data_IF_078138725280
#
_entry.id   IF_078138725280
#
_cell.length_a   1.000
_cell.length_b   1.000
_cell.length_c   1.000
_cell.angle_alpha   90.00
_cell.angle_beta   90.00
_cell.angle_gamma   90.00
#
_symmetry.space_group_name_H-M   'P 1'
#
loop_
_entity.id
_entity.type
_entity.pdbx_description
1 polymer ?
#
# COMPACT_ATOMS: atom_id res chain seq x y z
N UNK A 1 17.61 -14.11 38.41
CA UNK A 1 16.17 -13.58 38.53
C UNK A 1 15.22 -14.20 38.07
N UNK A 2 14.39 -14.57 38.53
CA UNK A 2 13.04 -15.56 38.04
C UNK A 2 11.93 -14.20 37.95
N UNK A 3 11.89 -14.13 36.57
CA UNK A 3 10.75 -13.78 36.19
C UNK A 3 9.45 -14.14 36.29
N UNK A 4 8.45 -13.83 36.95
CA UNK A 4 7.36 -14.21 37.79
C UNK A 4 6.77 -14.32 36.44
N UNK A 5 6.23 -15.39 35.70
CA UNK A 5 5.20 -15.63 34.58
C UNK A 5 3.77 -14.87 34.23
N UNK A 6 3.00 -14.48 35.38
CA UNK A 6 2.15 -13.97 35.96
C UNK A 6 1.98 -12.99 35.86
N UNK A 7 3.44 -12.01 36.13
CA UNK A 7 3.44 -11.04 36.64
C UNK A 7 3.76 -9.85 35.06
N UNK A 8 4.25 -10.67 33.62
CA UNK A 8 4.13 -10.49 32.53
C UNK A 8 3.36 -10.89 31.55
N UNK A 9 2.06 -11.32 31.83
CA UNK A 9 0.91 -11.32 31.36
C UNK A 9 0.08 -10.32 31.88
N UNK A 10 0.23 -9.93 32.71
CA UNK A 10 -0.59 -8.65 33.47
C UNK A 10 -0.07 -7.12 32.99
N UNK A 11 1.55 -7.51 32.20
CA UNK A 11 2.07 -6.15 31.69
C UNK A 11 1.55 -6.14 30.31
N UNK A 12 1.62 -7.49 30.03
CA UNK A 12 1.10 -7.63 28.52
C UNK A 12 -0.36 -6.25 28.01
N UNK A 13 -1.28 -7.05 29.02
CA UNK A 13 -2.45 -6.46 28.81
C UNK A 13 -2.79 -4.94 29.15
N UNK A 14 -1.84 -4.31 30.65
CA UNK A 14 -1.69 -2.87 30.79
C UNK A 14 -0.87 -2.38 29.74
N UNK A 15 0.12 -3.03 28.89
CA UNK A 15 0.94 -1.91 27.98
C UNK A 15 0.30 -1.47 27.18
N UNK A 16 -1.47 -2.18 26.73
CA UNK A 16 -2.21 -1.44 25.72
C UNK A 16 -2.25 -0.50 25.95
N UNK A 17 -2.87 -0.03 27.05
CA UNK A 17 -3.34 1.24 27.58
C UNK A 17 -3.07 2.22 28.49
N UNK A 18 -1.42 2.09 28.28
CA UNK A 18 -0.37 3.13 28.62
C UNK A 18 -0.32 3.99 27.68
N UNK A 19 0.23 5.80 28.17
CA UNK A 19 0.85 6.39 27.20
C UNK A 19 2.07 5.74 26.23
N UNK A 20 2.24 6.70 25.26
CA UNK A 20 2.74 6.56 24.03
C UNK A 20 4.41 6.46 24.58
N UNK A 21 4.92 7.33 25.27
CA UNK A 21 6.43 7.79 25.57
C UNK A 21 6.99 6.47 26.40
N UNK A 22 5.86 6.18 27.78
CA UNK A 22 6.19 5.15 28.58
C UNK A 22 6.01 3.74 27.61
N UNK A 23 5.24 3.96 26.49
CA UNK A 23 5.28 2.65 25.93
C UNK A 23 6.67 2.06 25.02
N UNK A 24 7.03 3.16 24.44
CA UNK A 24 7.98 3.57 23.88
C UNK A 24 9.60 2.75 24.78
N UNK A 25 9.91 3.34 26.21
CA UNK A 25 10.45 3.10 26.78
C UNK A 25 10.28 1.75 27.46
N UNK A 26 9.18 1.12 27.88
CA UNK A 26 9.41 -0.35 28.23
C UNK A 26 9.42 -1.58 26.60
N UNK A 27 9.13 -0.99 25.67
CA UNK A 27 9.23 -2.08 24.19
C UNK A 27 10.89 -1.64 24.09
N UNK A 28 11.96 -0.93 24.56
CA UNK A 28 13.34 -0.89 24.32
C UNK A 28 13.96 -1.50 25.47
N UNK A 29 13.29 -1.27 27.00
CA UNK A 29 13.73 -2.44 27.38
C UNK A 29 13.70 -4.21 27.41
N UNK A 30 12.60 -4.11 26.29
CA UNK A 30 12.03 -5.46 26.08
C UNK A 30 13.16 -6.26 25.30
N UNK A 31 13.50 -5.12 24.47
CA UNK A 31 14.27 -5.31 23.08
C UNK A 31 15.35 -5.73 23.55
N UNK A 32 16.21 -4.90 25.10
CA UNK A 32 17.47 -5.25 25.86
C UNK A 32 17.30 -6.63 26.15
N UNK A 33 16.59 -7.09 27.04
CA UNK A 33 16.28 -8.34 27.09
C UNK A 33 16.66 -9.61 26.26
N UNK A 34 15.60 -9.28 24.90
CA UNK A 34 16.40 -10.11 23.65
C UNK A 34 15.46 -11.27 23.03
N UNK A 35 15.86 -12.52 23.41
CA UNK A 35 15.28 -13.55 22.86
C UNK A 35 14.43 -14.79 24.21
N UNK A 36 14.27 -14.15 24.64
CA UNK A 36 13.46 -14.87 26.07
C UNK A 36 12.08 -15.48 25.70
N UNK A 37 11.71 -16.57 25.69
CA UNK A 37 10.02 -17.50 25.61
C UNK A 37 9.34 -16.02 25.71
N UNK A 38 9.28 -15.68 27.25
CA UNK A 38 7.70 -14.54 27.82
C UNK A 38 8.39 -13.34 27.25
N UNK A 39 9.09 -13.33 26.46
CA UNK A 39 9.60 -11.44 25.46
C UNK A 39 8.77 -11.75 24.62
N UNK A 40 9.27 -12.85 23.65
CA UNK A 40 8.07 -13.20 22.11
C UNK A 40 6.71 -13.52 23.09
N UNK A 41 6.54 -13.75 23.52
CA UNK A 41 4.64 -14.01 24.19
C UNK A 41 4.31 -12.49 23.92
N UNK A 42 4.62 -11.45 25.33
CA UNK A 42 4.64 -10.23 25.54
C UNK A 42 4.47 -9.64 23.84
N UNK A 43 6.06 -9.45 23.23
CA UNK A 43 5.70 -8.75 21.81
C UNK A 43 4.83 -9.70 20.91
N UNK A 44 4.24 -10.30 21.33
CA UNK A 44 2.93 -11.49 20.42
C UNK A 44 1.61 -10.47 21.07
N UNK A 45 1.43 -10.51 22.22
CA UNK A 45 -0.11 -9.78 22.55
C UNK A 45 0.20 -8.12 22.60
N UNK A 46 1.31 -7.13 22.25
CA UNK A 46 1.11 -5.81 21.84
C UNK A 46 1.82 -5.40 20.57
N UNK A 47 1.07 -6.83 20.06
CA UNK A 47 1.73 -6.87 18.13
C UNK A 47 0.52 -5.20 17.98
N UNK A 48 -0.52 -5.31 18.25
CA UNK A 48 -1.22 -4.54 17.25
C UNK A 48 -1.25 -2.82 17.83
N UNK A 49 -0.54 -2.65 18.64
CA UNK A 49 -0.22 -1.29 19.41
C UNK A 49 1.60 -0.94 18.99
N UNK A 50 2.19 -1.97 18.72
CA UNK A 50 3.54 -2.12 18.11
C UNK A 50 3.10 -1.34 16.66
N UNK A 51 1.94 -2.17 16.07
CA UNK A 51 1.91 -1.55 14.38
C UNK A 51 1.57 0.12 14.71
N UNK A 52 0.71 0.64 15.60
CA UNK A 52 0.40 2.06 15.63
C UNK A 52 2.05 2.69 16.07
N UNK A 53 2.19 2.50 17.20
CA UNK A 53 3.43 3.80 18.26
C UNK A 53 4.66 3.27 16.96
N UNK A 54 5.05 2.08 16.25
CA UNK A 54 6.50 1.98 15.75
C UNK A 54 7.62 2.46 16.49
N UNK A 55 7.95 2.11 17.45
CA UNK A 55 9.60 2.18 17.88
C UNK A 55 10.43 1.60 17.57
N UNK A 56 11.14 2.32 17.28
CA UNK A 56 12.78 1.89 17.14
C UNK A 56 12.71 0.68 17.56
N UNK A 57 13.58 -0.09 16.81
CA UNK A 57 12.96 -1.02 16.20
C UNK A 57 15.06 -1.68 16.65
N UNK A 58 15.50 -2.56 17.36
CA UNK A 58 16.82 -3.40 17.98
C UNK A 58 17.46 -3.37 16.51
N UNK A 59 18.55 -2.96 16.50
CA UNK A 59 19.16 -3.32 15.24
C UNK A 59 19.82 -4.75 15.49
N UNK A 60 20.01 -5.58 14.60
CA UNK A 60 20.30 -7.09 14.15
C UNK A 60 20.68 -7.33 12.85
N UNK A 61 21.74 -8.20 12.69
CA UNK A 61 22.40 -8.58 11.59
C UNK A 61 20.97 -8.74 10.51
N UNK A 62 20.48 -9.74 11.39
CA UNK A 62 19.09 -10.35 10.23
C UNK A 62 18.47 -9.15 9.42
N UNK A 63 17.94 -7.86 10.55
CA UNK A 63 17.37 -6.37 10.10
C UNK A 63 18.71 -5.94 8.66
N UNK A 64 20.23 -5.95 9.20
CA UNK A 64 20.82 -5.14 8.91
C UNK A 64 20.64 -5.80 7.45
N UNK A 65 20.55 -7.34 7.04
CA UNK A 65 20.54 -8.07 5.78
C UNK A 65 19.09 -7.71 4.72
N UNK A 66 18.32 -7.17 5.98
CA UNK A 66 16.74 -7.34 5.26
C UNK A 66 16.90 -5.61 4.41
N UNK A 67 17.57 -4.88 4.97
CA UNK A 67 17.33 -3.42 4.69
C UNK A 67 17.96 -3.07 3.46
N UNK A 68 18.08 -3.12 2.47
CA UNK A 68 18.48 -3.23 1.29
C UNK A 68 17.22 -3.83 0.33
N UNK A 69 16.13 -4.60 0.60
CA UNK A 69 15.56 -5.12 -0.06
C UNK A 69 14.26 -5.18 0.83
N UNK A 70 13.69 -4.35 2.20
CA UNK A 70 12.60 -4.47 3.34
C UNK A 70 11.43 -4.06 2.47
N UNK A 71 11.68 -3.34 1.19
CA UNK A 71 10.92 -2.38 0.78
C UNK A 71 9.98 -3.52 -0.16
N UNK A 72 10.39 -4.64 -0.54
CA UNK A 72 9.60 -5.63 -1.12
C UNK A 72 9.24 -6.33 -0.31
N UNK A 73 8.53 -6.73 0.86
CA UNK A 73 8.23 -7.36 1.85
C UNK A 73 6.95 -7.17 1.76
N UNK A 74 5.82 -7.90 1.44
CA UNK A 74 4.52 -8.18 1.52
C UNK A 74 4.18 -7.45 2.82
N UNK A 75 3.08 -5.87 2.98
CA UNK A 75 3.11 -5.50 4.72
C UNK A 75 1.30 -5.76 4.69
N UNK A 76 1.46 -6.76 5.94
CA UNK A 76 0.22 -7.40 6.72
C UNK A 76 -0.96 -6.60 6.37
N UNK A 77 -1.16 -5.88 6.17
CA UNK A 77 -2.41 -5.02 6.01
C UNK A 77 -2.44 -3.39 5.87
N UNK A 78 -3.04 -2.88 5.18
CA UNK A 78 -3.25 -1.51 5.10
C UNK A 78 -3.59 -0.97 3.19
N UNK A 79 -3.81 0.45 3.43
CA UNK A 79 -4.29 0.72 1.96
C UNK A 79 -3.23 1.14 0.94
N UNK A 80 -1.40 0.53 1.41
CA UNK A 80 -0.35 1.03 0.10
C UNK A 80 -0.47 -0.51 -0.80
N UNK A 81 -0.31 0.37 -2.13
CA UNK A 81 -0.04 -0.94 -2.76
C UNK A 81 0.77 -1.82 -2.23
N UNK A 82 0.57 -3.71 -2.73
CA UNK A 82 1.54 -4.35 -2.67
C UNK A 82 2.87 -3.96 -3.93
N UNK A 83 4.24 -4.32 -3.39
CA UNK A 83 5.30 -4.20 -4.26
C UNK A 83 5.29 -4.53 -5.41
N UNK A 84 5.88 -4.08 -6.43
CA UNK A 84 5.72 -4.37 -7.91
C UNK A 84 6.45 -5.59 -7.85
N UNK A 85 7.93 -6.10 -7.08
CA UNK A 85 8.27 -7.08 -6.93
C UNK A 85 8.18 -7.40 -5.50
N UNK A 86 7.90 -9.00 -4.90
CA UNK A 86 7.80 -9.53 -3.44
C UNK A 86 8.87 -10.19 -3.24
N UNK A 87 8.66 -9.98 -1.65
CA UNK A 87 9.94 -10.70 -1.05
C UNK A 87 9.20 -11.47 0.05
N UNK A 88 8.85 -12.57 0.00
CA UNK A 88 8.57 -13.70 0.67
C UNK A 88 9.59 -13.43 2.29
N UNK A 89 8.76 -13.22 3.18
CA UNK A 89 9.09 -13.08 4.66
C UNK A 89 9.62 -14.96 5.46
N UNK A 90 8.59 -15.81 4.55
CA UNK A 90 9.20 -17.16 4.93
C UNK A 90 10.60 -17.57 4.37
N UNK A 91 10.68 -16.89 3.07
CA UNK A 91 11.70 -17.09 1.95
C UNK A 91 13.21 -16.38 2.70
N UNK A 92 13.12 -15.57 3.37
CA UNK A 92 13.98 -14.49 4.20
C UNK A 92 14.09 -15.30 5.45
N UNK A 93 13.59 -16.28 6.24
CA UNK A 93 13.81 -16.61 7.20
C UNK A 93 14.22 -18.14 7.34
N UNK A 94 13.86 -19.09 5.95
CA UNK A 94 14.88 -19.77 5.44
C UNK A 94 16.24 -19.89 5.61
N UNK A 95 16.45 -18.17 4.59
CA UNK A 95 17.71 -18.04 3.88
C UNK A 95 18.62 -17.57 5.09
N UNK A 96 18.63 -16.90 6.28
CA UNK A 96 19.39 -16.34 7.07
C UNK A 96 19.83 -17.12 7.92
N UNK A 97 19.31 -18.06 8.34
CA UNK A 97 19.76 -19.03 9.03
C UNK A 97 21.43 -19.55 8.47
N UNK A 98 21.11 -19.87 7.08
CA UNK A 98 22.59 -20.59 6.12
C UNK A 98 23.43 -19.52 5.76
N UNK A 99 23.00 -18.10 5.46
CA UNK A 99 24.05 -16.63 5.34
C UNK A 99 24.68 -16.23 6.97
N UNK A 100 24.01 -17.04 7.91
CA UNK A 100 24.79 -16.57 9.04
C UNK A 100 25.61 -17.23 9.37
N UNK A 101 25.14 -18.80 9.39
CA UNK A 101 26.21 -19.80 9.40
C UNK A 101 27.41 -20.01 8.14
N UNK A 102 27.25 -19.39 7.17
CA UNK A 102 28.02 -19.11 6.08
C UNK A 102 29.26 -18.40 6.60
N UNK A 103 28.41 -17.18 6.75
CA UNK A 103 29.44 -15.75 7.07
C UNK A 103 30.56 -16.01 8.33
N UNK A 104 29.94 -17.02 9.38
CA UNK A 104 30.59 -17.42 10.60
C UNK A 104 30.14 -15.95 11.86
N UNK A 105 30.22 -16.54 13.61
CA UNK A 105 30.51 -15.57 13.92
C UNK A 105 31.41 -14.54 14.08
N UNK A 106 32.86 -14.84 13.67
CA UNK A 106 34.15 -14.26 14.06
C UNK A 106 34.11 -13.25 13.08
N UNK A 107 33.68 -13.10 12.04
CA UNK A 107 33.50 -12.13 11.05
C UNK A 107 32.75 -11.37 10.98
N UNK A 108 31.17 -11.78 11.75
CA UNK A 108 30.25 -11.15 11.77
C UNK A 108 30.71 -9.73 13.29
N UNK A 109 31.27 -10.34 13.87
CA UNK A 109 31.78 -9.62 15.08
C UNK A 109 33.12 -8.90 14.45
N UNK A 110 33.57 -8.58 13.53
CA UNK A 110 34.34 -7.84 13.05
C UNK A 110 33.39 -6.87 11.74
N UNK A 111 32.28 -6.75 12.21
CA UNK A 111 31.44 -6.04 11.68
C UNK A 111 30.13 -5.42 12.15
N UNK A 112 30.41 -5.63 13.62
CA UNK A 112 29.31 -5.33 14.82
C UNK A 112 29.02 -4.26 14.84
N UNK A 113 30.29 -3.20 14.24
CA UNK A 113 29.87 -1.75 14.13
C UNK A 113 28.73 -1.03 13.20
N UNK A 114 28.68 -2.31 12.54
CA UNK A 114 27.12 -1.49 11.04
C UNK A 114 25.88 -1.98 11.86
N UNK A 115 25.90 -2.33 12.83
CA UNK A 115 24.37 -2.26 14.34
C UNK A 115 24.73 -0.86 14.80
N UNK A 116 25.44 -0.10 14.93
CA UNK A 116 25.45 1.38 15.07
C UNK A 116 24.81 2.08 14.51
N UNK A 117 24.36 3.17 15.14
CA UNK A 117 23.94 4.63 14.67
C UNK A 117 24.97 5.58 13.59
N UNK A 118 24.55 6.63 13.01
CA UNK A 118 25.43 7.72 12.55
C UNK A 118 26.54 7.05 11.41
N UNK A 119 27.43 8.30 10.82
CA UNK A 119 28.57 7.93 9.48
C UNK A 119 29.72 6.73 9.94
N UNK A 120 29.68 6.34 11.08
CA UNK A 120 30.31 5.36 11.57
C UNK A 120 29.85 4.00 11.10
N UNK A 121 28.77 4.06 10.80
CA UNK A 121 28.28 2.70 10.37
C UNK A 121 28.23 2.19 8.92
N UNK A 122 28.53 3.44 8.12
CA UNK A 122 28.45 3.15 6.80
C UNK A 122 29.23 1.79 6.08
N UNK A 123 30.67 2.04 6.43
CA UNK A 123 31.54 1.12 6.03
C UNK A 123 31.26 -0.05 6.51
N UNK A 124 31.34 -0.41 7.93
CA UNK A 124 30.90 -1.76 8.13
C UNK A 124 29.71 -2.56 7.89
N UNK A 125 28.44 -1.58 7.77
CA UNK A 125 27.23 -1.92 6.95
C UNK A 125 27.48 -2.63 5.33
N UNK A 126 28.10 -1.33 4.93
CA UNK A 126 28.74 -1.94 3.64
C UNK A 126 29.89 -3.29 3.48
N UNK A 127 30.23 -3.33 4.23
CA UNK A 127 31.64 -4.66 3.92
C UNK A 127 30.20 -6.10 5.22
N UNK A 128 29.15 -5.78 5.66
CA UNK A 128 28.36 -6.78 6.00
C UNK A 128 27.80 -7.08 4.94
N UNK A 129 27.41 -6.11 4.17
CA UNK A 129 26.26 -6.64 2.80
C UNK A 129 27.05 -7.15 1.53
N UNK A 130 28.76 -6.75 1.39
CA UNK A 130 29.36 -7.66 0.32
C UNK A 130 29.25 -9.52 0.90
N UNK A 131 29.93 -9.50 2.70
CA UNK A 131 29.82 -10.92 2.98
C UNK A 131 28.33 -11.50 3.18
N UNK A 132 27.59 -10.57 2.92
CA UNK A 132 26.09 -11.29 2.54
C UNK A 132 25.52 -12.02 1.13
N UNK A 133 26.44 -11.01 0.38
CA UNK A 133 25.50 -11.45 -1.00
C UNK A 133 26.70 -12.52 -1.54
N UNK A 134 27.92 -12.70 -0.80
CA UNK A 134 28.83 -13.98 -1.39
C UNK A 134 28.47 -15.40 -0.60
N UNK A 135 27.51 -15.14 0.33
CA UNK A 135 27.39 -15.84 0.89
C UNK A 135 26.02 -16.42 0.62
N UNK A 136 25.34 -16.00 -0.27
CA UNK A 136 23.72 -16.06 -0.43
C UNK A 136 24.32 -16.77 -2.06
N UNK A 137 25.25 -16.14 -2.53
CA UNK A 137 25.86 -16.61 -4.26
C UNK A 137 26.25 -18.13 -4.00
N UNK A 138 26.96 -18.29 -2.96
CA UNK A 138 27.56 -20.05 -2.36
C UNK A 138 26.53 -20.65 -2.61
N UNK A 139 25.49 -20.39 -1.42
CA UNK A 139 24.32 -20.86 -1.12
C UNK A 139 23.39 -21.47 -2.66
N UNK A 140 23.33 -19.99 -3.21
CA UNK A 140 22.68 -20.64 -5.12
C UNK A 140 23.28 -21.92 -5.76
N UNK A 141 24.46 -21.84 -5.71
CA UNK A 141 25.63 -22.81 -6.49
C UNK A 141 25.23 -24.00 -6.10
N UNK A 142 25.31 -23.98 -4.67
CA UNK A 142 25.12 -25.33 -3.99
C UNK A 142 23.74 -25.96 -4.22
N UNK A 143 22.54 -24.70 -4.42
CA UNK A 143 21.64 -25.76 -4.26
C UNK A 143 21.29 -25.88 -5.44
N UNK A 144 21.91 -25.91 -7.01
CA UNK A 144 22.06 -25.97 -8.43
C UNK A 144 22.40 -27.35 -8.35
N UNK A 145 23.42 -28.00 -7.49
CA UNK A 145 24.00 -29.04 -6.88
C UNK A 145 22.56 -30.20 -5.91
N UNK A 146 21.67 -29.24 -5.99
CA UNK A 146 20.51 -30.09 -4.95
C UNK A 146 20.76 -30.04 -3.44
N UNK A 147 21.98 -29.07 -3.31
CA UNK A 147 22.21 -29.31 -1.66
C UNK A 147 21.04 -27.73 -0.83
N UNK A 148 20.81 -27.98 0.04
CA UNK A 148 19.73 -26.61 0.50
C UNK A 148 18.37 -26.61 -0.02
N UNK A 149 18.22 -27.37 -0.74
CA UNK A 149 16.60 -27.23 -1.92
C UNK A 149 15.54 -27.65 -0.78
N UNK A 150 15.85 -28.58 0.35
CA UNK A 150 14.85 -29.04 1.71
C UNK A 150 14.75 -27.57 2.64
N UNK A 151 16.02 -27.40 2.99
CA UNK A 151 16.32 -26.25 4.08
C UNK A 151 15.38 -24.84 3.67
N UNK A 152 15.54 -24.55 2.09
CA UNK A 152 14.85 -23.45 1.73
C UNK A 152 13.74 -23.56 1.19
N UNK A 153 12.90 -25.07 1.43
CA UNK A 153 11.42 -25.19 1.26
C UNK A 153 11.36 -25.41 -0.61
N UNK A 154 11.90 -25.45 -1.07
CA UNK A 154 11.96 -24.94 -3.01
C UNK A 154 11.18 -26.38 -3.77
N UNK A 155 10.96 -27.65 -2.81
CA UNK A 155 10.11 -28.20 -3.69
C UNK A 155 8.53 -28.43 -3.24
N UNK A 156 8.22 -27.52 -1.73
CA UNK A 156 7.14 -26.67 -1.90
C UNK A 156 6.29 -25.68 -2.70
N UNK A 157 7.61 -24.94 -2.89
CA UNK A 157 7.49 -23.83 -3.90
C UNK A 157 9.02 -23.05 -4.33
N UNK A 158 8.94 -23.77 -5.69
CA UNK A 158 9.91 -23.76 -6.73
C UNK A 158 10.28 -21.81 -7.03
N UNK A 159 9.33 -20.76 -6.95
CA UNK A 159 9.38 -19.49 -7.25
C UNK A 159 10.23 -18.89 -5.87
N UNK A 160 10.49 -19.39 -5.09
CA UNK A 160 11.34 -19.10 -3.94
C UNK A 160 12.99 -18.63 -4.35
N UNK A 161 13.02 -19.75 -5.33
CA UNK A 161 14.33 -19.34 -5.93
C UNK A 161 14.89 -18.45 -6.35
N UNK A 162 13.29 -18.11 -7.30
CA UNK A 162 13.65 -16.70 -8.09
C UNK A 162 13.74 -15.42 -7.06
N UNK A 163 12.92 -15.69 -5.69
CA UNK A 163 13.40 -14.63 -4.42
C UNK A 163 14.70 -14.60 -4.41
N UNK A 164 15.18 -15.69 -3.46
CA UNK A 164 16.73 -15.65 -3.44
C UNK A 164 17.59 -15.19 -4.45
N UNK A 165 17.03 -15.34 -5.69
CA UNK A 165 18.51 -14.61 -6.75
C UNK A 165 18.24 -13.38 -6.70
N UNK A 166 16.55 -12.54 -6.73
CA UNK A 166 16.71 -11.60 -6.44
C UNK A 166 17.22 -10.77 -5.32
N UNK A 167 16.88 -11.37 -4.14
CA UNK A 167 17.84 -10.85 -3.00
C UNK A 167 19.31 -10.58 -3.24
N UNK A 168 19.95 -12.05 -3.64
CA UNK A 168 21.69 -11.92 -3.97
C UNK A 168 21.63 -10.66 -4.67
N UNK A 169 21.07 -10.61 -6.20
CA UNK A 169 21.46 -9.14 -6.63
C UNK A 169 21.14 -7.94 -6.18
N UNK A 170 20.19 -7.74 -5.53
CA UNK A 170 19.87 -6.36 -4.66
C UNK A 170 20.87 -6.29 -3.96
N UNK A 171 21.52 -7.23 -2.79
CA UNK A 171 23.12 -7.50 -1.95
C UNK A 171 23.93 -6.30 -2.81
N UNK A 172 24.25 -7.15 -3.59
CA UNK A 172 25.62 -6.40 -4.67
C UNK A 172 24.94 -5.00 -5.16
N UNK A 173 23.98 -4.47 -4.53
CA UNK A 173 23.51 -2.42 -5.41
C UNK A 173 23.60 -2.23 -3.96
N UNK A 174 23.40 -2.60 -2.38
CA UNK A 174 22.92 -2.66 -0.60
C UNK A 174 23.38 -1.01 -1.17
N UNK A 175 24.20 -0.42 -1.34
CA UNK A 175 25.04 1.03 -0.87
C UNK A 175 23.88 2.02 -1.79
N UNK A 176 24.11 1.77 -3.48
CA UNK A 176 23.01 2.47 -4.41
C UNK A 176 21.39 2.63 -3.55
N UNK A 177 20.93 1.59 -2.72
CA UNK A 177 19.75 1.32 -2.46
C UNK A 177 19.72 1.93 -1.24
N UNK A 178 20.57 2.12 -0.28
CA UNK A 178 20.60 2.96 0.48
C UNK A 178 20.14 4.35 0.34
N UNK A 179 21.55 4.54 -0.79
CA UNK A 179 21.43 5.66 -1.10
C UNK A 179 19.81 6.36 -1.74
N UNK A 180 19.09 5.42 -2.53
CA UNK A 180 18.12 5.61 -3.23
C UNK A 180 16.97 5.53 -1.54
N UNK A 181 17.16 4.92 -1.10
CA UNK A 181 16.06 5.61 0.01
C UNK A 181 16.27 6.78 0.86
N UNK A 182 17.45 7.12 1.05
CA UNK A 182 17.75 8.18 1.45
C UNK A 182 16.99 9.28 0.46
N UNK A 183 17.45 9.53 -0.74
CA UNK A 183 16.80 10.03 -1.73
C UNK A 183 15.06 10.11 -1.28
N UNK A 184 14.60 8.86 -1.20
CA UNK A 184 13.00 9.67 -1.36
C UNK A 184 12.26 8.86 -0.13
N UNK A 185 12.84 9.66 0.85
CA UNK A 185 12.10 9.79 2.62
C UNK A 185 11.36 11.12 2.46
N UNK A 186 10.56 10.77 3.49
CA UNK A 186 9.43 9.44 3.69
C UNK A 186 8.97 8.93 2.62
N UNK A 187 8.72 7.77 3.33
CA UNK A 187 8.02 6.40 2.34
C UNK A 187 5.98 6.81 2.96
N UNK A 188 5.27 6.51 2.36
CA UNK A 188 4.67 6.65 0.75
C UNK A 188 5.16 8.09 0.09
N UNK A 189 5.91 8.14 -0.98
CA UNK A 189 6.35 9.23 -1.57
C UNK A 189 5.37 9.55 -2.51
N UNK A 190 4.16 10.92 -2.61
CA UNK A 190 3.12 11.08 -3.33
C UNK A 190 3.12 11.56 -4.38
N UNK A 191 4.33 12.25 -4.52
CA UNK A 191 4.63 12.66 -6.11
C UNK A 191 6.07 13.05 -6.09
N UNK A 192 6.64 12.58 -7.08
CA UNK A 192 7.91 13.23 -7.78
C UNK A 192 8.08 14.28 -7.83
N UNK A 193 8.77 15.03 -7.25
CA UNK A 193 9.86 16.40 -7.58
C UNK A 193 10.67 16.13 -8.15
N UNK A 194 11.43 16.96 -8.43
CA UNK A 194 12.82 17.23 -9.84
C UNK A 194 13.89 16.16 -8.88
N UNK A 195 14.19 16.94 -7.59
CA UNK A 195 15.09 16.31 -6.73
C UNK A 195 15.45 14.76 -6.98
N UNK A 196 14.08 13.80 -6.18
CA UNK A 196 13.47 12.02 -6.68
C UNK A 196 14.34 11.94 -7.96
N UNK A 197 14.18 13.23 -8.90
CA UNK A 197 14.06 12.16 -10.39
C UNK A 197 16.05 12.47 -10.32
N UNK A 198 16.29 13.70 -10.22
CA UNK A 198 17.94 13.77 -10.51
C UNK A 198 18.49 12.53 -9.34
N UNK A 199 18.22 12.67 -8.10
CA UNK A 199 18.58 11.49 -7.49
C UNK A 199 18.22 9.67 -8.23
N UNK A 200 17.08 9.35 -8.45
CA UNK A 200 16.75 8.35 -9.06
C UNK A 200 18.04 8.00 -10.25
N UNK A 201 17.94 8.91 -11.09
CA UNK A 201 18.98 9.12 -12.39
C UNK A 201 19.84 8.85 -11.91
N UNK A 202 21.19 9.55 -11.04
CA UNK A 202 22.11 9.67 -10.91
C UNK A 202 22.56 8.44 -9.91
N UNK A 203 21.89 7.85 -9.49
CA UNK A 203 22.14 6.55 -8.10
C UNK A 203 21.85 5.62 -9.66
N UNK A 204 21.15 5.79 -10.30
CA UNK A 204 20.55 4.37 -11.62
C UNK A 204 21.71 4.52 -12.52
N UNK A 205 22.22 5.14 -12.70
CA UNK A 205 23.35 5.44 -13.69
C UNK A 205 24.90 4.31 -12.91
N UNK A 206 24.92 4.89 -11.94
CA UNK A 206 26.26 4.29 -11.02
C UNK A 206 25.68 2.25 -10.53
N UNK A 207 24.75 2.20 -11.00
CA UNK A 207 23.79 0.83 -11.24
C UNK A 207 24.07 0.36 -12.24
N UNK A 208 23.75 1.20 -13.24
CA UNK A 208 23.82 0.85 -14.68
C UNK A 208 25.11 0.46 -15.40
N UNK A 209 26.34 1.33 -14.64
CA UNK A 209 27.26 0.81 -15.19
C UNK A 209 28.22 -0.36 -14.68
N UNK A 210 27.73 -0.23 -12.95
CA UNK A 210 28.76 -1.52 -12.22
C UNK A 210 27.97 -2.92 -12.03
N UNK A 211 26.86 -3.09 -12.16
CA UNK A 211 25.77 -3.86 -11.97
C UNK A 211 24.35 -3.18 -13.03
N UNK A 212 24.59 -3.71 -14.72
CA UNK A 212 23.55 -3.65 -15.53
C UNK A 212 22.26 -4.48 -15.06
N UNK A 213 22.60 -5.74 -14.48
CA UNK A 213 21.03 -6.49 -14.68
C UNK A 213 20.83 -6.11 -13.23
N UNK A 214 20.98 -5.73 -12.53
CA UNK A 214 20.56 -5.35 -10.97
C UNK A 214 19.92 -4.22 -11.16
N UNK A 215 19.62 -3.22 -12.38
CA UNK A 215 18.99 -2.39 -12.81
C UNK A 215 17.48 -1.87 -12.30
N UNK A 216 17.13 -3.47 -13.58
CA UNK A 216 15.26 -3.77 -13.03
C UNK A 216 15.05 -3.27 -11.41
N UNK A 217 15.75 -4.15 -10.58
CA UNK A 217 15.44 -4.60 -9.58
C UNK A 217 15.73 -3.20 -8.46
N UNK A 218 16.46 -2.10 -8.89
CA UNK A 218 16.65 -0.84 -8.62
C UNK A 218 15.60 -0.17 -8.96
N UNK A 219 14.88 -0.10 -9.78
CA UNK A 219 13.75 0.33 -10.42
C UNK A 219 12.84 0.50 -9.28
N UNK A 220 12.28 -1.25 -9.61
CA UNK A 220 11.34 -1.83 -8.67
C UNK A 220 11.23 -1.52 -7.41
N UNK A 221 12.42 -1.04 -6.72
CA UNK A 221 12.65 -0.31 -5.33
C UNK A 221 12.38 1.28 -5.37
N UNK A 222 12.67 1.64 -6.36
CA UNK A 222 12.27 2.84 -6.66
C UNK A 222 11.05 3.16 -6.16
N UNK A 223 10.44 2.32 -7.53
CA UNK A 223 8.51 2.08 -7.09
C UNK A 223 7.91 1.60 -5.94
N UNK A 224 8.50 0.89 -5.10
CA UNK A 224 8.01 0.42 -4.29
C UNK A 224 7.95 1.27 -2.16
N UNK A 225 8.61 2.55 -2.95
CA UNK A 225 8.52 3.61 -1.96
C UNK A 225 7.51 4.52 -2.16
N UNK A 226 6.98 4.41 -3.45
CA UNK A 226 5.74 5.36 -4.23
C UNK A 226 4.50 4.89 -3.48
N UNK A 227 3.45 6.08 -3.82
CA UNK A 227 1.88 5.82 -3.16
C UNK A 227 1.54 4.71 -4.54
N UNK A 228 1.75 5.61 -5.90
CA UNK A 228 1.32 4.67 -7.11
C UNK A 228 3.12 4.72 -7.67
N UNK A 229 3.05 3.09 -8.16
CA UNK A 229 4.44 3.17 -9.21
C UNK A 229 4.23 3.29 -10.34
N UNK A 230 3.20 3.83 -10.96
CA UNK A 230 2.86 4.01 -12.43
C UNK A 230 3.48 5.80 -12.71
N UNK A 231 3.38 6.29 -11.81
CA UNK A 231 4.01 7.72 -11.56
C UNK A 231 5.36 7.56 -12.05
N UNK A 232 5.87 6.70 -11.64
CA UNK A 232 7.67 6.63 -12.05
C UNK A 232 7.52 6.17 -13.91
N UNK A 233 6.82 5.39 -14.27
CA UNK A 233 7.04 4.83 -16.10
C UNK A 233 6.75 6.38 -16.58
N UNK A 234 5.93 7.08 -16.18
CA UNK A 234 5.96 8.43 -17.22
C UNK A 234 7.24 9.30 -17.17
N UNK A 235 8.04 9.00 -16.37
CA UNK A 235 9.71 10.04 -15.76
C UNK A 235 10.58 8.85 -16.39
N UNK A 236 10.60 7.64 -16.10
CA UNK A 236 11.18 6.21 -16.84
C UNK A 236 12.02 6.42 -18.42
N UNK A 237 10.78 7.17 -18.91
CA UNK A 237 10.99 6.75 -20.07
C UNK A 237 12.59 7.78 -20.71
N UNK A 238 12.11 9.39 -20.31
CA UNK A 238 13.16 10.00 -19.89
C UNK A 238 14.19 10.14 -19.47
N UNK A 239 14.21 9.56 -18.31
CA UNK A 239 15.35 9.29 -17.43
C UNK A 239 16.96 8.80 -18.16
N UNK A 240 17.93 9.58 -17.88
CA UNK A 240 18.72 8.61 -18.51
C UNK A 240 19.52 8.05 -17.86
N UNK A 241 19.35 7.07 -17.64
CA UNK A 241 20.10 5.79 -16.85
C UNK A 241 21.52 5.14 -17.61
N UNK A 242 22.36 6.07 -18.11
CA UNK A 242 23.65 6.02 -18.82
C UNK A 242 23.07 4.21 -19.52
N UNK A 243 22.15 3.99 -19.72
CA UNK A 243 22.06 2.74 -20.68
C UNK A 243 21.72 3.39 -22.25
N UNK A 244 21.96 2.03 -22.97
CA UNK A 244 21.73 2.51 -24.66
C UNK A 244 20.56 2.38 -24.57
N UNK A 245 19.48 2.75 -26.34
CA UNK A 245 18.48 3.30 -25.97
C UNK A 245 17.63 1.79 -26.20
N UNK A 246 18.10 1.26 -26.85
CA UNK A 246 17.60 -0.46 -27.02
C UNK A 246 16.90 -0.91 -25.62
N UNK A 247 18.49 -1.04 -24.56
CA UNK A 247 17.95 -1.87 -23.12
C UNK A 247 17.03 -0.32 -22.48
N UNK A 248 17.41 0.77 -22.36
CA UNK A 248 15.99 1.72 -21.83
C UNK A 248 14.57 1.22 -22.02
N UNK A 249 14.36 1.45 -23.57
CA UNK A 249 12.98 0.24 -23.86
C UNK A 249 12.63 -0.69 -23.65
N UNK A 250 13.68 -1.69 -23.35
CA UNK A 250 13.31 -3.20 -22.84
C UNK A 250 12.86 -3.15 -21.67
N UNK A 251 13.78 -2.22 -20.69
CA UNK A 251 13.64 -1.82 -19.35
C UNK A 251 12.18 -1.44 -19.23
N UNK A 252 12.05 -0.54 -19.82
CA UNK A 252 10.60 0.25 -19.70
C UNK A 252 9.20 -0.83 -19.61
N UNK A 253 9.50 -1.58 -20.96
CA UNK A 253 8.36 -2.27 -21.50
C UNK A 253 8.00 -3.32 -20.57
N UNK A 254 9.37 -4.21 -19.98
CA UNK A 254 9.40 -5.11 -18.70
C UNK A 254 8.74 -4.59 -17.47
N UNK A 255 8.61 -3.33 -17.01
CA UNK A 255 8.76 -2.79 -15.56
C UNK A 255 6.91 -2.30 -16.11
N UNK A 256 6.56 -1.81 -17.26
CA UNK A 256 5.32 -1.15 -17.35
C UNK A 256 4.19 -2.74 -17.54
N UNK A 257 4.41 -3.53 -18.02
CA UNK A 257 4.34 -5.23 -18.42
C UNK A 257 4.08 -5.43 -16.54
N UNK A 258 5.04 -5.27 -15.39
CA UNK A 258 4.87 -5.39 -14.16
C UNK A 258 3.78 -4.72 -13.49
N UNK A 259 3.84 -3.60 -13.79
CA UNK A 259 2.55 -2.22 -13.53
C UNK A 259 1.29 -2.86 -13.82
N UNK A 260 0.75 -3.26 -15.23
CA UNK A 260 -0.25 -3.54 -15.48
C UNK A 260 -0.53 -5.08 -14.63
N UNK A 261 0.33 -5.73 -14.68
CA UNK A 261 -0.05 -7.14 -13.96
C UNK A 261 -0.36 -6.64 -12.76
N UNK A 262 -0.09 -5.52 -12.03
CA UNK A 262 -0.31 -5.28 -10.51
C UNK A 262 -1.72 -4.74 -10.66
N UNK A 263 -1.59 -3.93 -11.46
CA UNK A 263 -3.28 -2.64 -11.85
C UNK A 263 -4.18 -4.30 -12.23
N UNK A 264 -3.97 -5.34 -12.89
CA UNK A 264 -4.87 -6.47 -12.82
C UNK A 264 -5.18 -6.97 -11.80
N UNK A 265 -4.21 -7.47 -10.81
CA UNK A 265 -4.45 -8.18 -9.67
C UNK A 265 -4.97 -7.26 -8.29
N UNK A 266 -4.59 -6.38 -8.11
CA UNK A 266 -5.61 -4.99 -7.62
C UNK A 266 -7.21 -5.13 -7.89
N UNK A 267 -7.11 -4.97 -9.27
CA UNK A 267 -8.75 -4.71 -9.51
C UNK A 267 -9.53 -5.98 -9.50
N UNK A 268 -8.67 -7.28 -10.34
CA UNK A 268 -9.70 -8.46 -9.50
C UNK A 268 -9.50 -9.27 -7.86
N UNK A 269 -8.73 -8.82 -7.05
CA UNK A 269 -8.77 -8.20 -5.79
C UNK A 269 -10.27 -7.84 -5.13
N UNK A 270 -10.46 -6.80 -5.54
CA UNK A 270 -11.33 -5.89 -5.70
C UNK A 270 -12.87 -6.79 -6.33
N UNK A 271 -13.05 -7.12 -6.99
CA UNK A 271 -13.98 -7.39 -7.90
C UNK A 271 -14.43 -8.97 -6.88
N UNK A 272 -13.40 -9.82 -6.63
CA UNK A 272 -13.49 -10.59 -5.63
C UNK A 272 -13.67 -10.66 -3.97
N UNK A 273 -13.48 -9.35 -3.66
CA UNK A 273 -13.90 -8.99 -2.50
C UNK A 273 -15.40 -8.44 -1.94
N UNK A 274 -16.17 -8.70 -3.19
CA UNK A 274 -17.56 -8.12 -3.41
C UNK A 274 -18.60 -9.07 -2.83
N UNK A 275 -18.21 -10.50 -2.50
CA UNK A 275 -19.64 -10.83 -1.52
C UNK A 275 -19.46 -11.46 -0.21
N UNK A 276 -18.88 -9.88 -0.21
CA UNK A 276 -19.15 -9.75 1.82
C UNK A 276 -19.74 -8.34 1.84
N UNK A 277 -19.67 -7.38 3.23
CA UNK A 277 -20.03 -6.20 3.43
C UNK A 277 -19.87 -4.87 3.48
N UNK A 278 -19.46 -4.68 1.80
CA UNK A 278 -18.90 -3.96 1.23
C UNK A 278 -18.67 -2.24 1.35
N UNK A 279 -17.75 -2.21 1.51
CA UNK A 279 -17.19 -1.02 2.19
C UNK A 279 -17.23 0.07 0.70
N UNK A 280 -18.74 0.88 0.35
CA UNK A 280 -18.77 1.69 -0.70
C UNK A 280 -17.52 2.68 -1.41
N UNK A 281 -16.97 3.58 0.25
CA UNK A 281 -16.58 4.64 0.23
C UNK A 281 -14.55 3.53 -0.14
N UNK A 282 -14.30 2.57 0.37
CA UNK A 282 -13.15 1.76 -0.03
C UNK A 282 -13.50 1.28 -1.64
N UNK A 283 -14.44 0.77 -2.16
CA UNK A 283 -14.44 0.70 -3.42
C UNK A 283 -14.15 1.89 -4.20
N UNK A 284 -15.15 2.91 -4.11
CA UNK A 284 -14.97 4.33 -4.38
C UNK A 284 -13.70 5.28 -4.75
N UNK A 285 -12.94 4.90 -3.87
CA UNK A 285 -11.16 5.14 -3.56
C UNK A 285 -10.25 4.74 -4.30
N UNK A 286 -10.50 3.00 -4.42
CA UNK A 286 -9.52 2.15 -4.85
C UNK A 286 -9.95 2.13 -6.56
N UNK A 287 -11.02 2.34 -6.80
CA UNK A 287 -11.61 2.83 -8.58
C UNK A 287 -10.81 3.97 -9.02
N UNK A 288 -10.67 4.95 -8.26
CA UNK A 288 -10.30 6.32 -8.63
C UNK A 288 -8.82 5.57 -8.63
N UNK A 289 -7.97 5.60 -7.29
CA UNK A 289 -6.84 4.96 -7.40
C UNK A 289 -6.32 4.33 -8.83
N UNK A 290 -7.38 2.93 -9.23
CA UNK A 290 -6.95 2.20 -10.29
C UNK A 290 -7.02 3.29 -11.62
N UNK A 291 -8.27 4.08 -11.71
CA UNK A 291 -8.09 5.10 -13.09
C UNK A 291 -6.97 6.07 -13.31
N UNK A 292 -6.56 6.73 -12.04
CA UNK A 292 -5.46 7.35 -11.95
C UNK A 292 -3.97 6.60 -12.38
N UNK A 293 -4.15 5.33 -12.04
CA UNK A 293 -2.68 4.47 -12.56
C UNK A 293 -2.72 3.92 -14.00
N UNK A 294 -4.10 4.00 -14.65
CA UNK A 294 -4.65 3.28 -15.73
C UNK A 294 -3.89 4.46 -16.77
N UNK A 295 -4.44 5.51 -16.18
CA UNK A 295 -3.94 7.06 -17.36
C UNK A 295 -2.72 7.17 -17.27
N UNK A 296 -2.18 7.29 -16.51
CA UNK A 296 -0.38 7.32 -16.22
C UNK A 296 0.10 6.16 -16.91
N UNK A 297 -0.20 4.87 -17.04
CA UNK A 297 0.41 3.94 -17.54
C UNK A 297 0.13 3.97 -18.92
N UNK A 298 -1.14 4.70 -19.76
CA UNK A 298 -1.36 4.91 -20.82
C UNK A 298 -0.50 5.32 -21.39
N UNK A 299 -0.81 6.95 -20.34
CA UNK A 299 0.23 7.99 -21.03
C UNK A 299 1.53 8.10 -21.40
N UNK A 300 2.53 7.26 -19.93
CA UNK A 300 3.62 6.32 -20.50
C UNK A 300 4.11 5.74 -21.46
N UNK A 301 3.09 4.80 -22.03
CA UNK A 301 3.05 3.96 -22.99
C UNK A 301 2.30 4.71 -24.40
N UNK A 302 2.44 5.97 -24.60
CA UNK A 302 1.85 6.19 -25.59
C UNK A 302 2.68 6.39 -27.15
N UNK A 303 4.06 5.74 -26.81
CA UNK A 303 5.17 6.42 -27.47
C UNK A 303 5.32 4.61 -28.18
N UNK A 304 4.91 3.54 -27.27
CA UNK A 304 5.22 2.14 -27.55
C UNK A 304 4.32 1.28 -28.38
N UNK A 305 3.33 1.99 -28.60
CA UNK A 305 2.37 1.57 -29.80
C UNK A 305 2.15 0.16 -30.00
N UNK A 306 2.35 -0.05 -28.53
CA UNK A 306 1.81 -1.84 -28.30
C UNK A 306 0.44 -1.82 -28.23
N UNK A 307 -0.42 -2.73 -29.17
CA UNK A 307 -1.57 -2.58 -29.15
C UNK A 307 -2.33 -3.90 -28.16
N UNK A 308 -1.53 -4.71 -27.84
CA UNK A 308 -1.68 -6.23 -27.22
C UNK A 308 -1.95 -5.42 -25.42
N UNK A 309 -1.05 -4.40 -24.96
CA UNK A 309 -0.99 -3.32 -23.80
C UNK A 309 -2.50 -2.41 -23.62
N UNK A 310 -2.75 -1.94 -25.30
CA UNK A 310 -3.96 -1.07 -25.15
C UNK A 310 -5.22 -2.10 -24.85
N UNK A 311 -5.12 -3.44 -25.38
CA UNK A 311 -6.16 -4.25 -24.76
C UNK A 311 -6.13 -4.70 -24.14
N UNK A 312 -5.19 -4.87 -22.97
CA UNK A 312 -5.02 -5.12 -21.28
C UNK A 312 -5.54 -4.44 -20.97
N UNK A 313 -5.24 -2.56 -20.75
CA UNK A 313 -5.72 -1.87 -20.54
C UNK A 313 -7.32 -1.26 -20.20
N UNK A 314 -7.51 -1.53 -21.59
CA UNK A 314 -9.20 -1.55 -21.80
C UNK A 314 -9.83 -2.59 -21.36
N UNK A 315 -9.38 -4.01 -20.69
CA UNK A 315 -10.09 -5.01 -19.85
C UNK A 315 -10.22 -4.59 -18.29
N UNK A 316 -8.79 -4.06 -18.09
CA UNK A 316 -8.93 -3.30 -16.49
C UNK A 316 -9.81 -2.36 -16.46
N UNK A 317 -9.67 -1.15 -17.45
CA UNK A 317 -10.67 -0.19 -17.47
C UNK A 317 -12.50 -1.12 -17.44
N UNK A 318 -12.48 -2.27 -18.35
CA UNK A 318 -13.80 -2.57 -18.23
C UNK A 318 -14.10 -3.26 -16.92
N UNK A 319 -13.06 -4.10 -16.27
CA UNK A 319 -12.75 -4.72 -14.82
C UNK A 319 -13.56 -3.74 -13.83
N UNK A 320 -12.80 -2.46 -13.70
CA UNK A 320 -13.10 -0.82 -12.90
C UNK A 320 -14.38 -0.51 -13.10
N UNK A 321 -14.90 -0.64 -14.50
CA UNK A 321 -16.04 -0.37 -14.49
C UNK A 321 -17.28 -1.13 -14.26
N UNK A 322 -17.15 -2.15 -14.32
CA UNK A 322 -18.37 -3.28 -13.57
C UNK A 322 -17.88 -3.10 -11.75
N UNK A 323 -16.85 -2.95 -11.26
CA UNK A 323 -16.64 -2.76 -9.71
C UNK A 323 -17.33 -1.20 -9.73
N UNK A 324 -17.10 -0.22 -9.95
CA UNK A 324 -18.29 0.92 -9.50
C UNK A 324 -19.69 0.91 -9.69
N UNK A 325 -20.08 -0.18 -10.72
CA UNK A 325 -21.44 -0.34 -11.38
C UNK A 325 -21.94 -1.43 -10.20
N UNK A 326 -21.42 -2.19 -9.47
CA UNK A 326 -21.67 -3.20 -8.56
C UNK A 326 -21.57 -2.71 -7.37
N UNK A 327 -20.55 -2.43 -6.99
CA UNK A 327 -19.94 -1.84 -5.52
C UNK A 327 -20.54 -0.46 -5.31
N UNK A 328 -21.30 0.43 -6.42
CA UNK A 328 -20.64 1.52 -5.93
C UNK A 328 -22.41 2.20 -6.05
N UNK A 329 -22.68 2.18 -7.70
CA UNK A 329 -23.93 2.47 -7.80
C UNK A 329 -24.67 1.57 -7.38
N UNK A 330 -25.53 0.55 -7.42
CA UNK A 330 -26.06 -0.51 -7.58
C UNK A 330 -26.64 -0.49 -5.94
N UNK A 331 -28.25 -0.19 -5.45
CA UNK A 331 -28.72 -0.23 -4.43
C UNK A 331 -28.40 1.03 -3.72
N UNK A 332 -27.57 1.83 -4.36
CA UNK A 332 -27.05 3.23 -3.38
C UNK A 332 -28.62 4.10 -3.09
N UNK A 333 -28.93 4.18 -3.62
CA UNK A 333 -30.42 5.51 -3.52
C UNK A 333 -30.78 4.69 -2.27
N UNK A 334 -31.91 3.39 -2.15
CA UNK A 334 -32.27 2.55 -1.65
C UNK A 334 -32.00 2.69 -0.35
N UNK A 335 -30.53 2.12 -0.20
CA UNK A 335 -29.94 2.38 1.04
C UNK A 335 -30.01 3.75 1.76
N UNK A 336 -29.07 4.71 0.90
CA UNK A 336 -29.36 6.18 1.44
C UNK A 336 -30.34 6.54 2.22
N UNK A 337 -31.43 6.11 1.34
CA UNK A 337 -33.13 6.64 1.38
C UNK A 337 -33.63 6.37 2.76
N UNK A 338 -33.45 4.55 2.94
CA UNK A 338 -34.01 3.64 3.67
C UNK A 338 -33.61 3.89 5.11
N UNK A 339 -32.07 4.63 4.96
CA UNK A 339 -31.07 5.01 6.41
C UNK A 339 -31.41 6.24 7.13
N UNK A 340 -31.99 6.96 5.95
CA UNK A 340 -32.81 8.03 6.61
C UNK A 340 -34.01 8.12 7.01
N UNK A 341 -34.76 7.70 6.13
CA UNK A 341 -36.31 7.01 6.67
C UNK A 341 -36.40 6.39 8.04
N UNK A 342 -35.40 5.03 8.39
CA UNK A 342 -35.98 4.37 9.57
C UNK A 342 -34.88 4.98 10.87
N UNK A 343 -34.27 6.13 10.89
CA UNK A 343 -32.76 6.45 11.83
C UNK A 343 -34.06 7.17 13.30
N UNK A 344 -33.55 5.88 14.12
CA UNK A 344 -34.03 6.13 15.44
C UNK A 344 -32.90 7.04 16.24
N UNK A 345 -33.39 8.09 16.99
CA UNK A 345 -32.30 9.50 17.49
C UNK A 345 -31.26 8.36 18.51
N UNK A 346 -30.01 8.67 18.88
CA UNK A 346 -29.43 7.93 19.43
C UNK A 346 -28.80 6.95 19.65
N UNK A 347 -29.12 5.86 18.57
CA UNK A 347 -28.99 4.54 18.57
C UNK A 347 -28.09 3.92 17.00
N UNK A 348 -28.11 4.55 16.28
CA UNK A 348 -28.14 4.68 14.46
C UNK A 348 -26.57 4.82 14.61
N UNK A 349 -25.75 5.44 14.59
CA UNK A 349 -24.64 6.35 14.49
C UNK A 349 -23.95 5.73 13.43
N UNK A 350 -23.11 4.07 13.44
CA UNK A 350 -22.53 3.48 12.51
C UNK A 350 -23.32 3.27 11.19
N UNK A 351 -25.14 3.31 11.21
CA UNK A 351 -25.94 3.35 10.32
C UNK A 351 -25.65 4.49 9.27
N UNK A 352 -25.69 5.78 9.98
CA UNK A 352 -25.36 6.85 9.52
C UNK A 352 -24.35 7.40 8.88
N UNK A 353 -22.90 6.76 9.48
CA UNK A 353 -22.08 6.99 8.78
C UNK A 353 -21.79 6.02 7.83
N UNK A 354 -22.09 4.93 7.56
CA UNK A 354 -22.34 3.96 6.54
C UNK A 354 -23.11 4.80 5.20
N UNK A 355 -24.24 5.84 5.37
CA UNK A 355 -25.16 6.19 4.56
C UNK A 355 -24.46 7.48 3.59
N UNK A 356 -23.34 7.93 4.96
CA UNK A 356 -22.73 9.36 4.21
C UNK A 356 -21.33 9.06 3.48
N UNK A 357 -20.82 7.59 3.71
CA UNK A 357 -19.63 7.30 3.27
C UNK A 357 -20.40 6.51 1.38
N UNK A 358 -21.43 6.38 1.73
CA UNK A 358 -22.19 6.04 0.47
C UNK A 358 -22.44 7.08 -0.76
N UNK A 359 -22.96 7.92 0.19
CA UNK A 359 -23.33 9.34 0.10
C UNK A 359 -22.08 9.71 -1.08
N UNK A 360 -20.49 9.65 -0.76
CA UNK A 360 -19.05 10.25 -0.87
C UNK A 360 -18.50 9.88 -1.84
N UNK A 361 -19.15 8.48 -1.98
CA UNK A 361 -18.49 7.52 -2.49
C UNK A 361 -19.15 7.81 -4.13
N UNK A 362 -20.67 7.98 -4.32
CA UNK A 362 -21.09 8.75 -5.36
C UNK A 362 -20.46 9.50 -6.31
N UNK A 363 -20.47 11.01 -5.24
CA UNK A 363 -19.39 11.87 -5.43
C UNK A 363 -18.08 11.72 -5.86
N UNK A 364 -17.52 10.84 -5.44
CA UNK A 364 -15.86 10.66 -5.62
C UNK A 364 -15.85 9.48 -6.69
N UNK A 365 -16.67 8.75 -7.23
CA UNK A 365 -17.08 8.86 -8.47
C UNK A 365 -17.22 9.60 -9.52
N UNK A 366 -17.73 10.95 -9.35
CA UNK A 366 -18.12 11.53 -10.39
C UNK A 366 -16.62 12.14 -11.25
N UNK A 367 -15.38 12.02 -10.15
CA UNK A 367 -14.31 12.68 -11.00
C UNK A 367 -13.66 11.77 -12.16
N UNK A 368 -14.08 10.21 -11.97
CA UNK A 368 -13.65 9.14 -13.14
C UNK A 368 -14.93 8.88 -14.09
N UNK A 369 -16.07 9.21 -13.93
CA UNK A 369 -16.99 8.26 -14.30
C UNK A 369 -17.45 8.68 -16.23
N UNK A 370 -16.26 9.66 -16.65
CA UNK A 370 -15.90 10.09 -17.74
C UNK A 370 -15.22 9.33 -18.21
N UNK A 371 -14.05 9.06 -17.50
CA UNK A 371 -13.18 7.96 -17.75
C UNK A 371 -13.47 6.49 -18.19
N UNK A 372 -14.50 6.08 -17.41
CA UNK A 372 -14.99 4.76 -17.14
C UNK A 372 -16.28 4.46 -18.05
N UNK A 373 -16.45 5.71 -18.89
CA UNK A 373 -17.97 5.35 -19.64
C UNK A 373 -19.35 5.20 -19.06
N UNK A 374 -19.51 5.94 -17.13
CA UNK A 374 -20.07 5.97 -16.30
C UNK A 374 -21.25 7.20 -16.31
N UNK A 375 -21.29 8.10 -17.03
CA UNK A 375 -21.37 9.25 -16.82
C UNK A 375 -22.91 9.21 -16.89
N UNK A 376 -23.58 8.68 -17.50
CA UNK A 376 -24.66 8.37 -17.76
C UNK A 376 -25.66 7.47 -16.58
N UNK A 377 -24.80 6.53 -15.86
CA UNK A 377 -25.50 5.97 -15.13
C UNK A 377 -25.67 6.19 -13.84
N UNK A 378 -24.18 7.12 -13.75
CA UNK A 378 -23.98 7.69 -12.42
C UNK A 378 -24.87 9.02 -12.09
N UNK A 379 -24.83 9.89 -13.40
CA UNK A 379 -26.13 10.60 -13.25
C UNK A 379 -27.58 10.26 -12.84
N UNK A 380 -28.00 9.49 -13.10
CA UNK A 380 -29.44 8.41 -13.01
C UNK A 380 -29.80 8.50 -11.51
N UNK A 381 -28.53 7.55 -11.29
CA UNK A 381 -28.35 6.88 -9.61
C UNK A 381 -28.06 8.35 -8.34
N UNK A 382 -27.33 9.34 -8.77
CA UNK A 382 -27.71 10.51 -8.61
C UNK A 382 -28.73 11.79 -8.11
N UNK A 383 -29.25 12.08 -9.40
CA UNK A 383 -30.32 12.43 -9.69
C UNK A 383 -31.71 11.60 -9.17
N UNK A 384 -32.05 10.62 -8.85
CA UNK A 384 -32.91 9.56 -8.49
C UNK A 384 -32.59 9.62 -6.79
N UNK A 385 -31.43 9.53 -6.49
CA UNK A 385 -31.46 9.73 -4.59
C UNK A 385 -31.77 11.31 -4.42
N UNK A 386 -31.12 12.12 -4.96
CA UNK A 386 -31.46 13.51 -4.75
C UNK A 386 -32.93 13.98 -4.82
N UNK A 387 -33.62 13.49 -5.76
CA UNK A 387 -35.22 13.55 -5.84
C UNK A 387 -36.07 13.22 -4.72
N UNK A 388 -35.33 11.71 -4.72
CA UNK A 388 -36.06 10.71 -3.81
C UNK A 388 -35.93 11.73 -1.79
N UNK A 389 -34.35 12.21 -1.75
CA UNK A 389 -34.36 12.83 -0.56
C UNK A 389 -34.95 14.51 -0.58
N UNK A 390 -34.97 15.01 -1.46
CA UNK A 390 -35.75 16.52 -1.86
C UNK A 390 -37.08 16.08 -1.03
N UNK A 391 -37.65 14.89 -2.02
CA UNK A 391 -39.20 14.89 -1.30
C UNK A 391 -38.79 14.67 0.62
N UNK A 392 -38.10 13.56 0.91
CA UNK A 392 -38.33 13.32 2.27
C UNK A 392 -37.66 14.66 3.08
N UNK A 393 -36.83 15.71 2.74
CA UNK A 393 -36.85 16.68 3.49
C UNK A 393 -38.32 17.76 3.35
N UNK A 394 -38.87 17.91 1.71
CA UNK A 394 -40.00 18.34 2.32
C UNK A 394 -40.79 18.02 3.01
N UNK A 395 -41.07 16.41 3.02
CA UNK A 395 -42.41 16.20 3.98
C UNK A 395 -41.76 16.18 5.18
N UNK A 396 -40.73 16.30 5.97
CA UNK A 396 -40.34 16.79 7.45
C UNK A 396 -40.19 18.29 7.85
N UNK A 397 -39.92 19.07 6.52
CA UNK A 397 -39.47 20.69 6.90
C UNK A 397 -40.62 21.45 6.54
N UNK A 398 -41.33 21.31 5.44
CA UNK A 398 -42.50 22.01 5.30
C UNK A 398 -43.68 21.67 5.37
N UNK A 399 -44.37 20.35 4.78
CA UNK A 399 -45.64 19.84 5.54
C UNK A 399 -45.33 19.55 6.94
N UNK A 400 -44.19 19.45 7.85
CA UNK A 400 -44.38 18.96 9.24
C UNK A 400 -44.83 17.30 9.31
N UNK A 401 -44.57 16.79 8.21
CA UNK A 401 -45.01 15.24 8.67
C UNK A 401 -43.60 14.72 8.69
N UNK A 402 -43.25 13.98 10.06
CA UNK A 402 -42.13 13.72 10.51
C UNK A 402 -41.52 14.72 11.41
N UNK A 403 -40.49 14.00 11.87
CA UNK A 403 -39.17 14.49 12.60
C UNK A 403 -38.30 15.27 11.34
N UNK A 404 -37.89 16.79 12.01
CA UNK A 404 -37.35 17.86 11.57
C UNK A 404 -36.01 17.50 10.91
N UNK A 405 -35.13 16.54 11.95
CA UNK A 405 -34.19 15.97 11.98
C UNK A 405 -33.80 15.22 10.92
N UNK A 406 -35.01 14.35 9.95
CA UNK A 406 -35.04 13.59 9.05
C UNK A 406 -34.57 14.10 7.68
N UNK A 407 -35.59 15.54 7.97
CA UNK A 407 -35.59 16.55 6.62
C UNK A 407 -34.23 16.82 6.74
N UNK A 408 -33.42 17.75 7.76
CA UNK A 408 -32.21 17.89 7.86
C UNK A 408 -31.00 16.76 7.47
N UNK A 409 -31.55 15.91 7.77
CA UNK A 409 -30.34 14.87 7.45
C UNK A 409 -30.62 14.70 5.96
N UNK A 410 -31.49 14.30 5.56
CA UNK A 410 -32.07 14.63 4.06
C UNK A 410 -30.98 15.42 3.38
N UNK A 411 -30.85 16.86 3.89
CA UNK A 411 -30.33 18.05 3.29
C UNK A 411 -28.76 17.50 3.21
N UNK A 412 -28.46 17.35 4.43
CA UNK A 412 -27.18 16.85 4.56
C UNK A 412 -26.02 15.77 3.63
N UNK A 413 -27.37 14.60 3.51
CA UNK A 413 -27.10 13.33 2.38
C UNK A 413 -26.76 14.54 0.85
N UNK A 414 -27.76 15.00 0.57
CA UNK A 414 -28.06 15.68 -0.63
C UNK A 414 -26.71 16.65 -0.99
N UNK A 415 -25.95 17.02 0.57
CA UNK A 415 -24.75 18.11 0.13
C UNK A 415 -23.39 16.81 0.21
N UNK A 416 -23.42 15.81 0.60
CA UNK A 416 -22.17 14.88 0.37
C UNK A 416 -22.36 14.71 -1.17
N UNK A 417 -23.13 14.21 -1.62
CA UNK A 417 -24.12 13.77 -3.19
C UNK A 417 -23.60 15.10 -4.26
N UNK A 418 -24.48 15.76 -3.97
CA UNK A 418 -24.17 17.03 -5.47
C UNK A 418 -23.68 18.27 -4.72
N UNK A 419 -23.27 18.44 -3.59
CA UNK A 419 -22.59 19.53 -3.06
C UNK A 419 -23.31 20.67 -2.01
N UNK A 420 -22.76 21.63 -1.95
CA UNK A 420 -23.23 22.54 -1.19
C UNK A 420 -23.85 23.74 -1.54
N UNK A 421 -23.39 24.48 -3.03
CA UNK A 421 -24.75 24.77 -3.68
C UNK A 421 -25.94 24.26 -3.76
N UNK A 422 -25.96 23.20 -4.48
CA UNK A 422 -27.35 22.57 -4.61
C UNK A 422 -27.95 22.27 -3.35
N UNK A 423 -27.62 21.84 -2.43
CA UNK A 423 -28.39 21.38 -0.92
C UNK A 423 -28.65 22.93 -0.47
N UNK A 424 -28.27 23.92 -0.21
CA UNK A 424 -28.45 25.18 -0.37
C UNK A 424 -29.70 25.59 -0.84
N UNK A 425 -30.06 25.69 -2.03
CA UNK A 425 -31.27 26.00 -3.48
C UNK A 425 -32.02 25.35 -2.40
N UNK A 426 -32.06 24.43 -2.56
CA UNK A 426 -32.86 22.86 -1.97
C UNK A 426 -33.58 23.41 -0.58
N UNK A 427 -32.69 23.64 0.64
CA UNK A 427 -32.66 23.80 1.77
C UNK A 427 -34.18 25.24 1.68
N UNK A 428 -33.42 26.68 0.99
CA UNK A 428 -33.78 27.58 0.82
C UNK A 428 -35.44 27.28 0.23
N UNK A 429 -35.25 26.93 -0.73
CA UNK A 429 -37.00 26.65 -1.81
C UNK A 429 -37.91 25.80 -0.77
N UNK A 430 -37.85 24.92 0.20
CA UNK A 430 -38.19 24.21 1.07
C UNK A 430 -38.49 25.50 2.21
N UNK A 431 -37.89 26.04 2.51
CA UNK A 431 -37.80 27.00 3.49
C UNK A 431 -38.48 28.35 3.31
N UNK A 432 -38.69 28.73 2.02
CA UNK A 432 -39.53 29.76 1.53
C UNK A 432 -41.32 28.97 1.03
N UNK A 433 -41.04 27.80 0.29
CA UNK A 433 -42.17 27.16 0.20
C UNK A 433 -43.23 26.92 1.38
N UNK A 434 -42.67 26.72 2.45
CA UNK A 434 -43.89 26.54 3.66
C UNK A 434 -44.18 27.73 4.23
N UNK A 435 -43.66 29.39 4.14
CA UNK A 435 -44.23 30.63 4.54
C UNK A 435 -45.47 30.91 3.59
N UNK A 436 -46.21 30.45 3.07
CA UNK A 436 -47.32 30.57 2.26
C UNK A 436 -48.73 30.42 2.51
#
# INVERSE_FOLDING_TARGET
MTTDPKALLSLGTKLLDIDEARFRQVVDLLQQIGDHPEVRHTFSLIRPRLAEVRPKRRPTFKRLFCEPFEDLFQLPTGNQPAPLNKVDRDAVNALWPLVESRIGKERLRGVAGALGDGASRAEPARAFWSMASAAVADILEQTETGRFADELGLRLNPDRLRTIEDIARILTIAQPVAELKAVLSPKPIQKLHKDHLDGIQAIGRQVARGRPEALKLFILLAAARLSDPSILLGNLWDMDLGQKSSDRAALFLDLSGTVVAQIEERSRGASAAAGGTVDRMAAATLAVDLVASLEATRNAMEHSRNKDFDQRLKIIRNSVHELVRTQVLDGAETEILSTVETLVPGTDTARMVQAENQARALRKCSTIADTLGLRGELKSVTQQATASLTGTARQSLADGIGDARTGYTAIRMIELIAGPAEANQIMDDILRGGRR
#
